data_IF_538416452491
#
_entry.id   IF_538416452491
#
_cell.length_a   1.000
_cell.length_b   1.000
_cell.length_c   1.000
_cell.angle_alpha   90.00
_cell.angle_beta   90.00
_cell.angle_gamma   90.00
#
_symmetry.space_group_name_H-M   'P 1'
#
loop_
_entity.id
_entity.type
_entity.pdbx_description
1 polymer ?
#
# COMPACT_ATOMS: atom_id res chain seq x y z
N UNK A 1 -48.05 -10.98 -9.63
CA UNK A 1 -47.71 -12.13 -9.72
C UNK A 1 -46.11 -12.59 -9.10
N UNK A 2 -46.20 -13.44 -9.17
CA UNK A 2 -44.73 -14.19 -7.77
C UNK A 2 -43.84 -14.36 -8.79
N UNK A 3 -43.95 -14.61 -9.93
CA UNK A 3 -42.75 -15.40 -10.71
C UNK A 3 -41.94 -13.97 -11.85
N UNK A 4 -43.15 -12.83 -11.56
CA UNK A 4 -42.31 -11.62 -12.03
C UNK A 4 -41.62 -10.66 -10.68
N UNK A 5 -42.06 -10.62 -9.85
CA UNK A 5 -41.56 -10.42 -8.87
C UNK A 5 -40.36 -11.14 -8.64
N UNK A 6 -40.35 -12.42 -8.34
CA UNK A 6 -38.98 -12.99 -7.93
C UNK A 6 -38.10 -12.73 -9.55
N UNK A 7 -38.25 -12.68 -10.57
CA UNK A 7 -37.59 -12.37 -11.51
C UNK A 7 -36.89 -10.53 -11.48
N UNK A 8 -38.25 -9.97 -11.03
CA UNK A 8 -37.47 -8.50 -11.14
C UNK A 8 -36.27 -8.41 -9.67
N UNK A 9 -36.92 -9.33 -8.57
CA UNK A 9 -35.94 -9.36 -7.39
C UNK A 9 -34.19 -10.17 -7.89
N UNK A 10 -34.26 -11.02 -8.93
CA UNK A 10 -32.87 -11.87 -9.41
C UNK A 10 -32.42 -10.69 -10.34
N UNK A 11 -32.76 -10.34 -11.09
CA UNK A 11 -32.22 -9.43 -11.70
C UNK A 11 -31.72 -7.93 -11.29
N UNK A 12 -32.51 -7.08 -10.22
CA UNK A 12 -31.76 -6.34 -9.35
C UNK A 12 -30.62 -6.94 -8.71
N UNK A 13 -30.59 -7.79 -7.81
CA UNK A 13 -29.51 -8.57 -7.53
C UNK A 13 -28.07 -8.98 -8.71
N UNK A 14 -28.50 -9.11 -9.63
CA UNK A 14 -27.26 -9.55 -10.70
C UNK A 14 -27.16 -8.28 -11.17
N UNK A 15 -27.68 -6.99 -11.15
CA UNK A 15 -27.35 -5.49 -11.42
C UNK A 15 -26.34 -5.23 -10.58
N UNK A 16 -26.79 -5.13 -9.21
CA UNK A 16 -25.90 -5.29 -8.23
C UNK A 16 -24.78 -5.60 -7.98
N UNK A 17 -24.70 -6.57 -7.96
CA UNK A 17 -22.99 -7.73 -7.86
C UNK A 17 -22.80 -7.36 -8.86
N UNK A 18 -22.65 -7.36 -10.03
CA UNK A 18 -22.13 -7.10 -11.69
C UNK A 18 -21.65 -5.55 -11.52
N UNK A 19 -22.09 -4.80 -10.87
CA UNK A 19 -21.64 -3.15 -10.25
C UNK A 19 -20.76 -3.24 -9.39
N UNK A 20 -20.38 -4.04 -8.30
CA UNK A 20 -19.51 -4.57 -7.47
C UNK A 20 -18.40 -4.94 -8.19
N UNK A 21 -18.64 -5.75 -8.97
CA UNK A 21 -17.79 -6.97 -9.88
C UNK A 21 -16.63 -6.39 -10.64
N UNK A 22 -17.49 -4.97 -11.11
CA UNK A 22 -16.84 -3.68 -11.94
C UNK A 22 -15.98 -3.37 -10.86
N UNK A 23 -16.28 -2.55 -9.89
CA UNK A 23 -15.52 -1.75 -9.32
C UNK A 23 -14.45 -2.87 -8.36
N UNK A 24 -14.63 -3.85 -8.39
CA UNK A 24 -13.27 -4.44 -7.66
C UNK A 24 -12.42 -5.04 -9.01
N UNK A 25 -13.04 -5.48 -10.24
CA UNK A 25 -12.14 -5.52 -11.39
C UNK A 25 -11.30 -4.20 -11.73
N UNK A 26 -11.55 -3.08 -11.32
CA UNK A 26 -11.00 -1.61 -11.48
C UNK A 26 -9.85 -1.70 -10.42
N UNK A 27 -10.30 -1.73 -9.26
CA UNK A 27 -9.69 -1.24 -7.96
C UNK A 27 -8.52 -2.16 -7.93
N UNK A 28 -8.38 -3.60 -8.46
CA UNK A 28 -7.58 -4.84 -8.98
C UNK A 28 -6.30 -4.47 -9.53
N UNK A 29 -7.10 -3.95 -10.92
CA UNK A 29 -6.67 -3.29 -11.90
C UNK A 29 -5.55 -1.82 -11.83
N UNK A 30 -6.07 -1.22 -10.85
CA UNK A 30 -5.42 -0.11 -10.64
C UNK A 30 -4.15 -0.52 -9.66
N UNK A 31 -4.51 -1.43 -8.82
CA UNK A 31 -3.21 -1.69 -7.48
C UNK A 31 -2.26 -2.44 -8.11
N UNK A 32 -2.44 -3.28 -9.05
CA UNK A 32 -1.12 -4.00 -9.81
C UNK A 32 -0.76 -2.88 -10.73
N UNK A 33 -1.48 -2.36 -11.78
CA UNK A 33 -0.23 -1.26 -12.03
C UNK A 33 0.13 -0.14 -11.10
N UNK A 34 0.11 0.14 -10.27
CA UNK A 34 0.91 1.33 -8.38
C UNK A 34 1.98 -0.03 -8.40
N UNK A 35 1.34 -1.29 -7.97
CA UNK A 35 2.35 -2.08 -7.32
C UNK A 35 3.54 -1.73 -8.56
N UNK A 36 3.37 -1.96 -9.40
CA UNK A 36 4.49 -1.93 -10.47
C UNK A 36 5.29 -0.76 -10.77
N UNK A 37 4.38 0.01 -10.48
CA UNK A 37 5.34 1.77 -10.69
C UNK A 37 6.34 1.47 -8.85
N UNK A 38 5.85 1.13 -7.93
CA UNK A 38 6.01 1.56 -6.19
C UNK A 38 7.56 1.33 -6.68
N UNK A 39 8.36 0.35 -7.19
CA UNK A 39 10.26 -0.09 -7.08
C UNK A 39 10.42 1.29 -7.81
N UNK A 40 10.11 2.15 -8.68
CA UNK A 40 10.72 3.63 -9.31
C UNK A 40 10.79 4.11 -8.25
N UNK A 41 9.83 4.17 -6.97
CA UNK A 41 9.57 4.95 -5.86
C UNK A 41 10.19 4.77 -5.17
N UNK A 42 10.70 3.80 -4.71
CA UNK A 42 11.39 3.14 -3.51
C UNK A 42 12.59 3.82 -4.22
N UNK A 43 13.07 4.15 -5.57
CA UNK A 43 14.80 4.21 -5.81
C UNK A 43 14.40 5.85 -5.65
N UNK A 44 13.63 6.42 -5.84
CA UNK A 44 13.41 7.77 -5.31
C UNK A 44 14.06 8.18 -3.96
N UNK A 45 13.21 7.43 -3.35
CA UNK A 45 13.66 7.51 -1.63
C UNK A 45 15.08 6.78 -1.56
N UNK A 46 15.82 6.08 -2.15
CA UNK A 46 17.13 6.15 -2.06
C UNK A 46 17.56 7.39 -2.36
N UNK A 47 17.46 7.82 -3.68
CA UNK A 47 18.22 8.70 -3.95
C UNK A 47 18.16 9.96 -3.09
N UNK A 48 17.09 9.89 -2.96
CA UNK A 48 17.13 11.41 -1.46
C UNK A 48 17.48 11.16 -0.14
N UNK A 49 17.37 9.40 -0.02
CA UNK A 49 18.38 9.30 1.45
C UNK A 49 20.08 9.52 1.35
N UNK A 50 20.81 9.50 0.09
CA UNK A 50 21.99 9.79 -0.51
C UNK A 50 22.51 10.36 -0.23
N UNK A 51 23.84 11.11 0.19
CA UNK A 51 24.60 12.07 0.58
C UNK A 51 24.46 12.89 -0.48
N UNK A 52 24.34 13.83 -0.56
CA UNK A 52 24.31 15.29 -1.63
C UNK A 52 24.63 16.61 -0.87
N UNK A 53 25.40 17.15 -1.75
CA UNK A 53 26.18 18.53 -1.73
C UNK A 53 25.35 19.41 -2.12
N UNK A 54 24.86 19.01 -2.82
CA UNK A 54 23.80 20.09 -3.53
C UNK A 54 22.35 20.63 -3.06
N UNK A 55 22.28 21.19 -2.32
CA UNK A 55 21.08 21.53 -1.53
C UNK A 55 20.02 21.94 -2.58
N UNK A 56 20.28 22.18 -3.67
CA UNK A 56 19.16 23.06 -4.47
C UNK A 56 18.72 21.53 -4.99
N UNK A 57 19.79 20.80 -5.43
CA UNK A 57 19.22 19.42 -6.22
C UNK A 57 17.86 18.54 -5.35
N UNK A 58 18.72 18.30 -3.67
CA UNK A 58 18.25 17.71 -3.10
C UNK A 58 16.76 18.33 -2.79
N UNK A 59 16.56 19.47 -2.51
CA UNK A 59 15.11 19.94 -2.70
C UNK A 59 14.47 19.64 -3.84
N UNK A 60 14.94 19.99 -5.23
CA UNK A 60 13.93 19.53 -5.73
C UNK A 60 13.39 18.41 -5.87
N UNK A 61 14.33 17.04 -6.00
CA UNK A 61 14.20 15.66 -5.35
C UNK A 61 12.75 15.44 -4.78
N UNK A 62 13.38 16.02 -3.49
CA UNK A 62 12.10 15.96 -2.20
C UNK A 62 10.97 16.73 -3.05
N UNK A 63 10.76 17.34 -3.38
CA UNK A 63 9.62 17.85 -4.30
C UNK A 63 9.28 17.21 -4.96
N UNK A 64 9.70 16.77 -6.25
CA UNK A 64 9.26 15.71 -6.85
C UNK A 64 8.67 14.14 -6.09
N UNK A 65 9.73 13.91 -4.95
CA UNK A 65 8.80 12.88 -4.18
C UNK A 65 7.91 12.94 -3.07
N UNK A 66 7.47 14.35 -3.08
CA UNK A 66 6.68 14.86 -2.29
C UNK A 66 5.02 14.58 -3.29
N UNK A 67 5.22 15.84 -4.58
CA UNK A 67 4.19 15.28 -5.79
C UNK A 67 4.19 13.74 -5.91
N UNK A 68 4.73 13.09 -5.98
CA UNK A 68 4.46 12.07 -6.28
C UNK A 68 3.57 11.23 -5.30
N UNK A 69 3.75 10.99 -4.04
CA UNK A 69 3.06 10.39 -2.93
C UNK A 69 2.01 11.41 -3.16
N UNK A 70 1.40 12.55 -2.94
CA UNK A 70 0.57 13.42 -2.97
C UNK A 70 -0.36 12.61 -4.22
N UNK A 71 -0.06 12.46 -5.35
CA UNK A 71 -0.70 12.33 -6.43
C UNK A 71 -1.13 10.39 -6.40
N UNK A 72 -0.28 9.94 -5.45
CA UNK A 72 -0.67 8.47 -4.94
C UNK A 72 -1.90 8.56 -4.09
N UNK A 73 -1.88 9.36 -2.89
CA UNK A 73 -2.66 9.75 -2.20
C UNK A 73 -4.53 9.87 -2.62
N UNK A 74 -3.84 11.00 -3.82
CA UNK A 74 -5.20 11.63 -4.62
C UNK A 74 -5.50 9.66 -5.18
N UNK A 75 -4.94 9.15 -5.66
CA UNK A 75 -5.39 7.72 -6.82
C UNK A 75 -6.13 7.04 -5.35
N UNK A 76 -6.00 7.05 -3.90
CA UNK A 76 -6.58 5.79 -2.91
C UNK A 76 -4.81 5.14 -2.06
N UNK A 77 -4.06 5.46 -3.05
CA UNK A 77 -3.12 4.76 -2.40
C UNK A 77 -2.31 5.42 -1.48
N UNK A 78 -1.79 4.69 0.01
CA UNK A 78 -1.40 5.54 1.26
C UNK A 78 -0.35 4.20 1.87
N UNK A 79 0.89 4.70 2.31
CA UNK A 79 2.06 4.06 2.69
C UNK A 79 1.70 3.57 4.18
N UNK A 80 1.79 2.48 4.47
CA UNK A 80 0.95 1.73 5.59
C UNK A 80 2.15 1.87 6.83
N UNK A 81 1.32 2.48 7.81
CA UNK A 81 2.26 2.53 9.21
C UNK A 81 2.51 1.31 9.61
N UNK A 82 3.82 0.60 9.47
CA UNK A 82 4.24 -0.71 9.69
C UNK A 82 5.57 -0.29 11.18
N UNK A 83 6.49 0.95 11.01
CA UNK A 83 7.40 0.66 12.01
C UNK A 83 6.81 0.84 13.48
N UNK A 84 6.88 -0.14 14.17
CA UNK A 84 6.29 0.40 15.67
C UNK A 84 5.35 -0.07 15.90
N UNK A 85 4.25 -1.06 14.72
CA UNK A 85 3.08 -1.76 15.19
C UNK A 85 3.37 -3.01 15.38
N UNK A 86 2.64 -3.94 16.06
CA UNK A 86 2.44 -5.16 15.96
C UNK A 86 2.78 -5.85 14.85
N UNK A 87 3.65 -6.68 14.68
CA UNK A 87 3.53 -7.70 13.34
C UNK A 87 2.47 -8.38 13.06
N UNK A 88 1.77 -8.34 11.75
CA UNK A 88 0.58 -8.41 11.24
C UNK A 88 0.67 -9.16 9.63
N UNK A 89 0.75 -10.32 9.40
CA UNK A 89 1.13 -10.90 8.45
C UNK A 89 0.03 -11.13 7.56
N UNK A 90 -0.76 -10.50 7.94
CA UNK A 90 -1.76 -9.95 6.64
C UNK A 90 -1.65 -8.27 5.90
N UNK A 91 -0.34 -7.98 6.72
CA UNK A 91 0.16 -6.51 5.79
C UNK A 91 1.88 -6.38 5.69
N UNK A 92 2.25 -7.65 6.68
CA UNK A 92 3.89 -7.23 6.22
C UNK A 92 4.60 -8.81 5.99
N UNK A 93 5.80 -8.89 5.83
CA UNK A 93 6.39 -9.51 5.55
C UNK A 93 7.62 -9.62 6.65
N UNK A 94 7.63 -10.82 7.09
CA UNK A 94 9.25 -10.65 8.10
C UNK A 94 10.04 -11.56 7.39
N UNK A 95 10.93 -11.14 7.20
CA UNK A 95 12.39 -11.77 6.40
C UNK A 95 13.40 -11.81 7.79
N UNK A 96 13.00 -10.96 8.88
CA UNK A 96 14.43 -11.09 9.68
C UNK A 96 13.63 -10.78 11.24
N UNK A 97 14.16 -11.63 12.34
CA UNK A 97 13.79 -11.42 13.74
C UNK A 97 15.30 -11.20 14.29
N UNK A 98 15.27 -9.61 15.11
CA UNK A 98 16.39 -9.13 16.02
C UNK A 98 16.03 -8.86 17.47
N UNK A 99 16.73 -9.02 17.69
CA UNK A 99 17.00 -8.43 19.40
C UNK A 99 17.10 -6.73 19.26
N UNK A 100 16.23 -6.28 19.65
CA UNK A 100 15.90 -4.94 19.98
C UNK A 100 14.94 -3.96 20.83
N UNK A 101 15.94 -3.92 22.04
CA UNK A 101 15.60 -3.26 23.52
C UNK A 101 14.34 -2.33 22.83
N UNK A 102 14.68 -1.51 22.17
CA UNK A 102 14.09 -0.23 21.29
C UNK A 102 12.22 -0.63 21.58
N UNK A 103 12.08 -1.67 21.13
CA UNK A 103 10.66 -2.08 20.68
C UNK A 103 10.02 -3.29 21.46
N UNK A 104 8.95 -3.58 21.37
CA UNK A 104 8.33 -4.47 22.17
C UNK A 104 8.59 -5.92 21.55
N UNK A 105 7.86 -7.08 22.36
CA UNK A 105 8.07 -8.36 21.39
C UNK A 105 7.16 -8.48 20.45
N UNK A 106 7.27 -9.13 19.21
CA UNK A 106 6.74 -9.37 18.29
C UNK A 106 6.58 -7.86 17.38
N UNK A 107 7.14 -6.73 17.50
CA UNK A 107 7.02 -5.44 17.31
C UNK A 107 7.68 -5.18 15.64
N UNK A 108 7.22 -4.49 14.65
CA UNK A 108 8.12 -4.00 13.97
C UNK A 108 9.21 -3.16 14.23
N UNK A 109 10.98 -3.35 13.79
CA UNK A 109 11.62 -2.47 14.61
C UNK A 109 12.30 -2.08 13.45
N UNK A 110 12.08 -2.79 12.19
CA UNK A 110 12.96 -2.03 10.95
C UNK A 110 12.05 -2.43 9.53
N UNK A 111 11.99 -1.55 8.59
CA UNK A 111 11.44 -1.89 7.18
C UNK A 111 12.44 -1.94 6.02
N UNK A 112 12.82 -2.63 5.54
CA UNK A 112 13.24 -2.73 4.38
C UNK A 112 12.21 -2.26 3.34
N UNK A 113 11.08 -2.51 3.28
CA UNK A 113 10.67 -2.24 1.81
C UNK A 113 9.56 -1.79 2.35
N UNK A 114 8.83 -0.75 1.88
CA UNK A 114 7.85 0.15 2.52
C UNK A 114 6.37 -0.32 1.86
N UNK A 115 5.29 -1.08 2.36
CA UNK A 115 3.93 -1.35 1.83
C UNK A 115 3.39 -0.59 1.72
N UNK A 116 2.17 -0.89 0.97
CA UNK A 116 1.35 0.40 0.34
C UNK A 116 -0.38 -0.48 0.32
N UNK A 117 -1.26 0.77 0.92
CA UNK A 117 -2.29 0.19 0.32
C UNK A 117 -2.93 0.86 -0.63
N UNK A 118 -4.31 0.04 -1.26
CA UNK A 118 -5.16 1.00 -1.98
C UNK A 118 -6.21 0.72 -1.58
N UNK A 119 -7.14 1.79 -0.76
CA UNK A 119 -7.90 1.83 0.38
C UNK A 119 -7.99 0.88 1.21
N UNK A 120 -8.55 -0.47 1.38
CA UNK A 120 -8.66 -1.25 2.28
C UNK A 120 -7.64 -2.23 1.57
N UNK A 121 -7.00 -2.13 0.29
CA UNK A 121 -6.96 -3.86 0.21
C UNK A 121 -5.08 -3.43 -0.01
N UNK A 122 -4.27 -4.47 0.54
CA UNK A 122 -2.93 -4.37 0.11
C UNK A 122 -2.79 -5.00 -0.92
N UNK A 123 -1.71 -3.78 -1.98
CA UNK A 123 -1.18 -4.10 -3.73
C UNK A 123 0.22 -4.43 -2.99
N UNK A 124 1.14 -3.85 -1.88
CA UNK A 124 2.32 -4.36 -1.94
C UNK A 124 2.52 -4.65 -0.31
N UNK A 125 2.88 -5.35 0.22
CA UNK A 125 2.77 -5.43 1.54
C UNK A 125 4.24 -5.25 2.19
N UNK A 126 5.17 -4.71 3.31
CA UNK A 126 5.82 -4.12 4.08
C UNK A 126 6.78 -5.22 4.30
N UNK A 127 8.20 -5.36 3.85
CA UNK A 127 8.89 -6.54 4.28
C UNK A 127 10.03 -5.87 5.36
N UNK A 128 10.19 -6.40 6.47
CA UNK A 128 9.89 -6.11 7.65
C UNK A 128 11.01 -6.64 8.49
N UNK A 129 11.74 -6.33 10.15
CA UNK A 129 12.58 -6.92 10.59
C UNK A 129 11.10 -6.72 11.96
N UNK A 130 11.54 -8.25 12.64
CA UNK A 130 10.19 -8.38 13.88
C UNK A 130 11.73 -8.65 15.47
N UNK A 131 11.02 -7.41 16.07
CA UNK A 131 11.87 -7.44 17.39
C UNK A 131 11.44 -8.61 18.34
N UNK A 132 12.31 -9.35 18.72
CA UNK A 132 12.10 -10.69 19.52
C UNK A 132 12.11 -10.33 21.17
#
# INVERSE_FOLDING_TARGET
DDKYLRLFAEYDNYRKRTTKEKIEAYGDATGKCISDILPVLDSFERAIDAECTDEAFKNGMQMIYNQFTETLKKLGVTEMEALGKEFDPNLHNAIKQVEDENFGENTVCEIFQKGYMLKDKVIRHAIVAVAN
#
